data_IF_677380606784
#
_entry.id   IF_677380606784
#
_cell.length_a   1.000
_cell.length_b   1.000
_cell.length_c   1.000
_cell.angle_alpha   90.00
_cell.angle_beta   90.00
_cell.angle_gamma   90.00
#
_symmetry.space_group_name_H-M   'P 1'
#
loop_
_entity.id
_entity.type
_entity.pdbx_description
1 polymer ?
#
# COMPACT_ATOMS: atom_id res chain seq x y z
N UNK A 1 -6.09 8.64 4.66
CA UNK A 1 -5.02 8.69 4.13
C UNK A 1 -5.08 7.18 2.71
N UNK A 2 -4.37 7.15 1.82
CA UNK A 2 -4.74 6.17 1.02
C UNK A 2 -2.88 5.66 0.97
N UNK A 3 -3.33 4.10 1.28
CA UNK A 3 -1.89 3.45 0.84
C UNK A 3 -2.31 2.15 -0.24
N UNK A 4 -1.22 2.28 -0.69
CA UNK A 4 -0.72 1.14 -1.81
C UNK A 4 0.32 0.06 -1.19
N UNK A 5 -0.57 -0.88 -1.93
CA UNK A 5 0.52 -2.26 -1.51
C UNK A 5 1.02 -2.68 -2.84
N UNK A 6 2.03 -3.74 -2.97
CA UNK A 6 2.90 -4.19 -3.39
C UNK A 6 2.15 -4.19 -4.90
N UNK A 7 0.63 -4.82 -4.87
CA UNK A 7 0.01 -5.21 -6.10
C UNK A 7 -0.79 -4.19 -6.53
N UNK A 8 -1.41 -3.39 -6.06
CA UNK A 8 -1.84 -1.70 -6.37
C UNK A 8 -0.45 -0.77 -6.96
N UNK A 9 0.74 -0.65 -6.68
CA UNK A 9 1.74 -0.02 -7.22
C UNK A 9 1.72 -0.62 -9.06
N UNK A 10 1.93 -2.13 -8.92
CA UNK A 10 2.05 -2.82 -9.93
C UNK A 10 1.08 -2.28 -10.52
N UNK A 11 -0.15 -2.58 -10.53
CA UNK A 11 -1.21 -2.42 -11.23
C UNK A 11 -1.53 -1.24 -12.17
N UNK A 12 -1.39 -0.01 -11.00
CA UNK A 12 -1.17 1.74 -11.52
C UNK A 12 -0.63 1.73 -12.53
N UNK A 13 0.81 1.32 -12.02
CA UNK A 13 2.35 1.85 -13.12
C UNK A 13 1.61 0.67 -14.39
N UNK A 14 1.18 -0.21 -14.67
CA UNK A 14 0.56 -0.52 -16.12
C UNK A 14 -0.12 0.28 -17.05
N UNK A 15 -0.43 1.69 -16.94
CA UNK A 15 -0.76 2.70 -17.51
C UNK A 15 -1.97 2.54 -18.57
N UNK A 16 -2.90 1.80 -18.25
CA UNK A 16 -3.98 0.96 -18.51
C UNK A 16 -4.79 2.55 -18.65
N UNK A 17 -5.89 2.82 -19.21
CA UNK A 17 -7.18 3.94 -19.43
C UNK A 17 -8.06 3.48 -17.91
N UNK A 18 -8.01 2.07 -16.99
CA UNK A 18 -8.74 2.14 -16.13
C UNK A 18 -8.06 2.40 -14.91
N UNK A 19 -6.43 2.23 -14.97
CA UNK A 19 -5.32 2.79 -13.94
C UNK A 19 -5.69 4.28 -13.96
N UNK A 20 -5.70 4.65 -15.19
CA UNK A 20 -5.31 6.30 -15.21
C UNK A 20 -6.60 7.07 -15.18
N UNK A 21 -7.79 6.47 -15.65
CA UNK A 21 -8.88 6.87 -14.69
C UNK A 21 -8.96 6.79 -13.13
N UNK A 22 -8.57 5.90 -12.80
CA UNK A 22 -8.82 5.46 -11.15
C UNK A 22 -7.88 6.62 -10.49
N UNK A 23 -6.73 6.79 -11.15
CA UNK A 23 -5.75 8.29 -10.51
C UNK A 23 -6.02 9.62 -10.57
N UNK A 24 -6.80 9.42 -11.57
CA UNK A 24 -7.36 11.02 -11.90
C UNK A 24 -8.68 11.35 -10.84
N UNK A 25 -9.44 10.23 -10.61
CA UNK A 25 -10.77 10.04 -9.57
C UNK A 25 -10.19 10.47 -7.85
N UNK A 26 -9.01 9.55 -8.13
CA UNK A 26 -8.23 9.89 -6.50
C UNK A 26 -7.72 10.83 -6.06
N UNK A 27 -7.38 11.85 -7.06
CA UNK A 27 -6.72 13.16 -7.39
C UNK A 27 -8.09 13.97 -7.06
N UNK A 28 -9.15 13.93 -8.10
CA UNK A 28 -9.97 14.69 -7.67
C UNK A 28 -10.95 14.45 -6.28
N UNK A 29 -10.84 13.20 -5.45
CA UNK A 29 -11.09 12.98 -3.84
C UNK A 29 -10.27 13.54 -3.41
N UNK A 30 -9.24 14.10 -3.39
CA UNK A 30 -7.81 15.19 -2.48
C UNK A 30 -7.05 13.87 -1.68
N UNK A 31 -7.39 12.17 -2.60
CA UNK A 31 -6.66 10.98 -1.99
C UNK A 31 -5.33 10.79 -2.56
N UNK A 32 -4.52 11.65 -3.39
CA UNK A 32 -3.69 11.52 -4.08
C UNK A 32 -2.57 12.85 -3.35
N UNK A 33 -1.48 12.67 -3.45
CA UNK A 33 -0.54 11.80 -3.21
C UNK A 33 -0.75 10.27 -2.33
N UNK A 34 -0.99 9.07 -2.84
CA UNK A 34 -1.15 8.11 -2.07
C UNK A 34 0.05 8.07 -1.51
N UNK A 35 0.48 7.06 0.13
CA UNK A 35 1.26 6.44 0.55
C UNK A 35 1.86 5.55 0.23
N UNK A 36 3.19 5.26 -0.06
CA UNK A 36 3.57 4.43 -0.32
C UNK A 36 4.82 4.04 0.39
N UNK A 37 4.80 3.14 1.58
CA UNK A 37 5.58 2.01 2.53
C UNK A 37 7.23 2.02 1.76
N UNK A 38 8.11 2.08 2.05
CA UNK A 38 9.39 1.77 1.45
C UNK A 38 9.78 0.10 1.22
N UNK A 39 9.48 0.05 2.21
CA UNK A 39 9.10 -1.77 2.31
C UNK A 39 8.08 -2.41 1.32
N UNK A 40 7.42 -1.76 0.74
CA UNK A 40 6.41 -2.25 -0.57
C UNK A 40 7.53 -2.57 -1.71
N UNK A 41 8.57 -1.29 -1.84
CA UNK A 41 9.04 -1.39 -3.15
C UNK A 41 10.27 -2.43 -3.20
N UNK A 42 10.60 -3.22 -2.31
CA UNK A 42 11.10 -4.52 -2.31
C UNK A 42 10.07 -5.63 -2.57
N UNK A 43 9.09 -5.69 -2.61
CA UNK A 43 8.14 -6.22 -3.56
C UNK A 43 7.97 -5.84 -5.00
N UNK A 44 7.82 -4.79 -5.42
CA UNK A 44 7.03 -4.46 -6.71
C UNK A 44 8.31 -3.81 -7.38
N UNK A 45 9.58 -3.73 -6.99
CA UNK A 45 10.51 -3.71 -7.80
C UNK A 45 11.50 -4.48 -8.05
N UNK A 46 12.45 -4.72 -9.23
CA UNK A 46 13.00 -6.07 -9.63
C UNK A 46 14.62 -4.83 -9.17
N UNK A 47 14.55 -4.00 -9.34
CA UNK A 47 16.27 -3.27 -9.22
C UNK A 47 16.82 -3.43 -10.49
N UNK A 48 15.90 -3.53 -11.33
CA UNK A 48 16.60 -3.08 -12.87
C UNK A 48 15.75 -1.88 -13.44
N UNK A 49 16.49 -0.87 -14.13
CA UNK A 49 16.42 0.39 -14.24
C UNK A 49 14.94 0.16 -15.55
N UNK A 50 15.18 -0.59 -16.39
CA UNK A 50 14.31 -0.48 -17.80
C UNK A 50 12.81 -1.05 -16.97
N UNK A 51 12.93 -2.59 -16.49
CA UNK A 51 11.80 -2.98 -16.07
C UNK A 51 11.49 -2.01 -14.25
N UNK A 52 11.61 -1.44 -14.31
CA UNK A 52 11.39 -0.68 -13.12
C UNK A 52 10.98 0.88 -13.70
N UNK A 53 10.84 1.05 -14.71
CA UNK A 53 10.41 2.24 -15.45
C UNK A 53 9.66 3.24 -15.12
N UNK A 54 7.89 2.25 -15.65
CA UNK A 54 6.86 2.28 -15.11
C UNK A 54 6.63 2.53 -13.71
N UNK A 55 6.64 1.76 -12.83
CA UNK A 55 6.72 1.80 -11.35
C UNK A 55 7.07 2.58 -10.24
N UNK A 56 8.61 3.10 -10.64
CA UNK A 56 9.20 4.42 -10.59
C UNK A 56 8.38 5.38 -10.89
N UNK A 57 8.37 5.45 -12.00
CA UNK A 57 7.04 6.75 -12.24
C UNK A 57 6.22 7.17 -11.73
N UNK A 58 5.28 6.00 -11.71
CA UNK A 58 3.73 6.13 -10.54
C UNK A 58 4.87 6.64 -8.95
N UNK A 59 5.52 6.25 -8.62
CA UNK A 59 6.34 6.37 -6.99
C UNK A 59 6.48 8.01 -7.33
N UNK A 60 7.34 8.37 -8.05
CA UNK A 60 7.45 9.48 -7.83
C UNK A 60 6.36 10.34 -7.67
N UNK A 61 5.10 10.15 -8.12
CA UNK A 61 3.87 11.18 -7.99
C UNK A 61 3.14 10.12 -6.11
N UNK A 62 3.88 10.04 -5.66
CA UNK A 62 3.09 9.10 -4.54
C UNK A 62 4.77 9.75 -3.21
N UNK A 63 3.82 9.33 -1.80
CA UNK A 63 4.66 9.89 -0.86
C UNK A 63 4.68 8.71 0.01
N UNK A 64 6.23 8.79 -0.52
CA UNK A 64 7.17 7.45 -0.27
C UNK A 64 7.61 7.04 1.54
N UNK A 65 7.17 6.64 2.12
CA UNK A 65 7.39 6.47 3.66
C UNK A 65 8.35 5.83 3.61
N UNK A 66 9.79 6.58 3.91
CA UNK A 66 11.04 5.44 4.63
C UNK A 66 11.52 5.70 5.81
N UNK A 67 10.61 5.32 6.84
CA UNK A 67 11.02 5.15 8.08
C UNK A 67 9.85 4.42 8.79
N UNK A 68 9.99 3.20 9.71
CA UNK A 68 9.41 2.57 10.40
C UNK A 68 9.72 2.83 12.18
N UNK A 69 9.09 3.91 12.35
CA UNK A 69 9.75 3.60 13.71
C UNK A 69 9.07 2.56 14.48
N UNK A 70 10.19 2.47 15.69
CA UNK A 70 8.96 0.89 16.93
C UNK A 70 8.27 1.25 16.89
N UNK A 71 7.56 2.32 17.44
CA UNK A 71 5.84 2.07 17.85
C UNK A 71 4.96 1.34 16.68
N UNK A 72 5.68 1.34 15.30
CA UNK A 72 4.89 1.03 14.28
C UNK A 72 4.89 -0.37 14.14
N UNK A 73 6.73 -0.49 14.22
CA UNK A 73 6.80 -1.97 13.97
C UNK A 73 6.61 -2.57 15.47
N UNK A 74 6.13 -2.48 16.19
CA UNK A 74 5.26 -2.85 17.09
C UNK A 74 3.87 -3.43 17.28
N UNK A 75 3.37 -1.96 16.71
CA UNK A 75 1.95 -2.12 16.57
C UNK A 75 1.38 -3.63 15.00
N UNK A 76 2.56 -2.98 14.00
CA UNK A 76 2.46 -4.25 12.83
C UNK A 76 2.36 -5.79 13.21
N UNK A 77 3.62 -6.06 14.08
CA UNK A 77 3.91 -7.30 14.68
C UNK A 77 2.66 -7.89 15.87
N UNK A 78 1.70 -7.13 15.82
CA UNK A 78 0.38 -7.73 17.38
C UNK A 78 -0.40 -7.74 16.44
N UNK A 79 -0.94 -6.76 14.82
CA UNK A 79 -1.73 -7.34 14.46
C UNK A 79 -1.38 -8.40 13.41
N UNK A 80 0.06 -8.20 13.28
CA UNK A 80 0.36 -10.16 12.35
C UNK A 80 0.20 -11.43 13.30
N UNK A 81 -0.01 -11.32 15.05
CA UNK A 81 -0.36 -12.14 15.79
C UNK A 81 -1.50 -12.31 15.71
N UNK A 82 -2.12 -11.38 15.46
CA UNK A 82 -3.81 -11.43 16.30
C UNK A 82 -4.45 -11.83 14.80
N UNK A 83 -3.86 -11.69 13.43
CA UNK A 83 -4.68 -12.41 12.43
C UNK A 83 -4.17 -13.24 11.83
N UNK A 84 -2.74 -14.00 12.59
CA UNK A 84 -2.55 -15.35 12.47
C UNK A 84 -2.00 -15.64 10.38
N UNK A 85 -1.99 -14.60 9.62
CA UNK A 85 -1.63 -14.51 8.14
C UNK A 85 -1.39 -12.92 7.82
N UNK A 86 -0.58 -13.43 6.83
CA UNK A 86 -0.28 -11.73 6.21
C UNK A 86 1.54 -11.59 6.46
N UNK A 87 2.11 -11.05 5.48
CA UNK A 87 3.66 -11.22 5.70
C UNK A 87 3.91 -9.74 6.20
N UNK A 88 5.37 -9.83 6.96
CA UNK A 88 5.24 -8.55 7.82
C UNK A 88 5.35 -7.30 7.08
N UNK A 89 5.54 -7.47 5.58
CA UNK A 89 5.15 -5.91 4.56
C UNK A 89 3.26 -5.52 4.77
N UNK A 90 2.60 -6.22 4.71
CA UNK A 90 1.18 -6.35 4.99
C UNK A 90 0.88 -5.89 6.18
N UNK A 91 1.13 -6.11 7.03
CA UNK A 91 0.90 -5.71 8.61
C UNK A 91 1.31 -4.55 8.43
N UNK A 92 2.50 -4.09 7.82
CA UNK A 92 3.10 -2.69 7.76
C UNK A 92 2.09 -1.47 7.27
N UNK A 93 1.67 -2.08 5.88
CA UNK A 93 0.60 -1.37 5.41
C UNK A 93 -0.63 -1.02 6.11
N UNK A 94 -0.96 -2.17 7.00
CA UNK A 94 -2.17 -1.59 7.03
C UNK A 94 -1.96 -1.20 8.64
N UNK A 95 -0.87 -1.13 9.21
CA UNK A 95 -0.28 -0.29 10.67
C UNK A 95 -0.26 0.77 10.46
N UNK A 96 0.38 1.62 9.10
CA UNK A 96 0.50 2.80 8.34
C UNK A 96 -0.51 3.77 8.01
N UNK A 97 -1.87 2.48 7.82
CA UNK A 97 -2.92 3.18 7.15
C UNK A 97 -3.96 3.18 8.35
N UNK A 98 -3.57 3.11 9.63
CA UNK A 98 -4.11 3.53 11.14
C UNK A 98 -4.30 4.74 11.31
N UNK A 99 -4.94 5.65 12.19
CA UNK A 99 -6.69 5.16 11.94
C UNK A 99 -7.34 5.99 10.80
N UNK A 100 -8.22 4.72 10.07
CA UNK A 100 -9.28 5.38 9.49
C UNK A 100 -8.88 5.21 7.95
N UNK A 101 -7.78 5.18 7.20
CA UNK A 101 -7.21 5.07 5.90
C UNK A 101 -7.84 4.03 5.45
N UNK A 102 -7.55 4.29 4.38
CA UNK A 102 -8.11 2.89 2.88
C UNK A 102 -6.51 2.25 1.97
N UNK A 103 -6.35 1.19 2.19
CA UNK A 103 -5.63 0.50 1.50
C UNK A 103 -5.79 -0.27 0.20
N UNK A 104 -5.44 0.07 -0.87
CA UNK A 104 -5.68 -0.31 -2.35
C UNK A 104 -4.96 -1.32 -2.17
N UNK A 105 -5.30 -2.80 -3.31
CA UNK A 105 -4.79 -3.97 -3.37
C UNK A 105 -5.30 -4.83 -4.47
N UNK A 106 -4.44 -5.63 -5.00
CA UNK A 106 -4.92 -6.62 -6.25
C UNK A 106 -5.72 -8.07 -5.46
N UNK A 107 -4.80 -8.25 -4.16
CA UNK A 107 -4.83 -9.58 -3.77
C UNK A 107 -5.40 -8.93 -1.72
N UNK A 108 -6.67 -8.82 -1.58
CA UNK A 108 -7.28 -8.35 -0.51
C UNK A 108 -7.22 -9.40 0.95
N UNK A 109 -6.93 -10.64 0.78
CA UNK A 109 -7.38 -11.72 1.72
C UNK A 109 -6.54 -11.56 2.90
N UNK A 110 -5.34 -11.42 2.86
CA UNK A 110 -4.41 -11.32 4.16
C UNK A 110 -4.33 -9.83 4.44
N UNK A 111 -4.77 -9.21 4.04
CA UNK A 111 -4.78 -7.69 4.62
C UNK A 111 -6.36 -7.09 5.06
N UNK A 112 -6.86 -7.93 4.73
CA UNK A 112 -8.42 -7.90 5.39
C UNK A 112 -8.65 -8.64 6.76
N UNK A 113 -7.47 -9.74 7.00
CA UNK A 113 -7.40 -10.51 7.95
C UNK A 113 -7.11 -9.57 9.22
N UNK A 114 -5.61 -9.07 8.68
CA UNK A 114 -4.86 -8.15 9.63
C UNK A 114 -5.88 -6.74 9.69
N UNK A 115 -6.22 -5.90 8.58
CA UNK A 115 -7.25 -5.06 8.87
C UNK A 115 -8.82 -5.39 9.96
N UNK A 116 -8.92 -6.63 9.99
CA UNK A 116 -10.29 -6.72 10.84
C UNK A 116 -10.07 -6.76 12.49
N UNK A 117 -8.26 -6.49 13.13
CA UNK A 117 -8.05 -6.09 14.17
C UNK A 117 -7.08 -4.78 14.31
N UNK A 118 -7.26 -3.87 13.17
CA UNK A 118 -6.77 -2.12 12.59
C UNK A 118 -7.80 -1.55 13.25
N UNK A 119 -7.67 -0.30 13.73
CA UNK A 119 -8.10 0.67 13.75
C UNK A 119 -8.92 1.24 12.52
N UNK A 120 -10.32 0.79 12.03
CA UNK A 120 -11.02 1.39 11.35
C UNK A 120 -10.24 1.18 9.90
N UNK A 121 -9.26 0.53 9.57
CA UNK A 121 -8.31 0.68 7.91
C UNK A 121 -9.72 -0.30 7.58
N UNK A 122 -9.67 0.25 5.75
CA UNK A 122 -10.65 -0.19 4.94
C UNK A 122 -9.42 -0.70 3.73
N UNK A 123 -9.87 -1.99 3.53
CA UNK A 123 -9.21 -2.22 2.26
C UNK A 123 -10.46 -2.53 0.92
N UNK A 124 -9.45 -2.07 -0.19
CA UNK A 124 -10.57 -1.81 -1.35
C UNK A 124 -9.59 -2.59 -2.52
N UNK A 125 -10.12 -3.66 -3.27
CA UNK A 125 -9.68 -4.26 -4.23
C UNK A 125 -9.52 -3.64 -5.66
N UNK A 126 -9.00 -3.12 -6.29
CA UNK A 126 -8.41 -2.66 -7.58
C UNK A 126 -8.47 -3.85 -8.44
#
# INVERSE_FOLDING_TARGET
>A
MLVLDSGAVSRLAERSRASAALVLALRDEGLWPAVVPSVVLVECLQGHAGRDATANQLLKTCDVVDQIPVGLARRAALLRRRARRGSAVDAIVVAIAEPGGTVLTTDPDDLEALAAYSQRVVIERI
#
